data_IF_692570164098
#
_entry.id   IF_692570164098
#
_cell.length_a   1.000
_cell.length_b   1.000
_cell.length_c   1.000
_cell.angle_alpha   90.00
_cell.angle_beta   90.00
_cell.angle_gamma   90.00
#
_symmetry.space_group_name_H-M   'P 1'
#
loop_
_entity.id
_entity.type
_entity.pdbx_description
1 polymer ?
#
# COMPACT_ATOMS: atom_id res chain seq x y z
N UNK A 1 -0.28 9.27 7.79
CA UNK A 1 -1.17 9.70 7.52
C UNK A 1 -2.27 8.71 7.38
N UNK A 2 -2.50 8.25 6.22
CA UNK A 2 -3.27 7.27 5.52
C UNK A 2 -4.05 6.15 6.95
N UNK A 3 -2.53 5.39 7.30
CA UNK A 3 -2.75 4.10 8.00
C UNK A 3 -3.64 4.68 9.50
N UNK A 4 -3.43 5.94 9.89
CA UNK A 4 -3.90 7.01 11.25
C UNK A 4 -5.73 6.90 10.69
N UNK A 5 -5.78 7.32 9.65
CA UNK A 5 -7.05 7.48 9.11
C UNK A 5 -7.94 6.24 9.07
N UNK A 6 -7.45 4.96 9.04
CA UNK A 6 -7.84 3.39 9.01
C UNK A 6 -7.73 3.07 10.81
N UNK A 7 -7.04 3.20 11.29
CA UNK A 7 -7.12 3.11 12.36
C UNK A 7 -8.74 4.56 13.68
N UNK A 8 -8.57 5.01 13.25
CA UNK A 8 -9.42 6.01 14.15
C UNK A 8 -10.69 5.70 13.37
N UNK A 9 -11.45 5.00 12.20
CA UNK A 9 -12.48 4.55 11.89
C UNK A 9 -12.38 2.66 12.15
N UNK A 10 -11.71 2.26 12.60
CA UNK A 10 -11.89 0.62 13.70
C UNK A 10 -11.39 0.83 15.31
N UNK A 11 -11.48 2.28 15.72
CA UNK A 11 -10.92 2.16 16.76
C UNK A 11 -9.79 1.54 17.59
N UNK A 12 -9.36 0.61 16.94
CA UNK A 12 -7.80 -0.34 17.04
C UNK A 12 -6.61 -0.07 16.78
N UNK A 13 -5.72 -0.53 17.27
CA UNK A 13 -4.49 -0.81 16.80
C UNK A 13 -3.91 -2.08 16.49
N UNK A 14 -4.72 -2.69 16.99
CA UNK A 14 -4.68 -4.73 16.98
C UNK A 14 -4.90 -4.73 15.12
N UNK A 15 -3.66 -5.14 14.46
CA UNK A 15 -3.96 -6.00 12.98
C UNK A 15 -4.90 -6.41 12.77
N UNK A 16 -5.16 -7.35 14.41
CA UNK A 16 -6.49 -8.45 14.33
C UNK A 16 -7.64 -8.34 14.35
N UNK A 17 -7.95 -6.53 15.20
CA UNK A 17 -9.02 -6.30 14.99
C UNK A 17 -9.63 -5.27 14.03
N UNK A 18 -8.40 -4.91 12.97
CA UNK A 18 -8.72 -3.89 11.90
C UNK A 18 -9.00 -5.01 10.94
N UNK A 19 -8.81 -6.10 10.69
CA UNK A 19 -8.68 -7.68 9.48
C UNK A 19 -10.56 -8.35 10.62
N UNK A 20 -10.90 -8.39 11.62
CA UNK A 20 -12.21 -8.50 11.87
C UNK A 20 -13.15 -7.78 11.85
N UNK A 21 -12.91 -6.50 11.94
CA UNK A 21 -13.81 -4.98 11.84
C UNK A 21 -14.14 -5.07 10.14
N UNK A 22 -13.64 -5.81 8.82
CA UNK A 22 -14.13 -5.56 7.75
C UNK A 22 -14.47 -7.15 7.42
N UNK A 23 -14.91 -8.25 8.62
CA UNK A 23 -15.18 -9.17 7.64
C UNK A 23 -17.04 -8.87 7.82
N UNK A 24 -17.59 -9.36 6.89
CA UNK A 24 -19.03 -8.90 6.18
C UNK A 24 -19.40 -8.80 5.16
N UNK A 25 -18.51 -9.26 4.16
CA UNK A 25 -18.33 -9.55 2.67
C UNK A 25 -17.90 -8.41 1.83
N UNK A 26 -17.64 -8.42 0.43
CA UNK A 26 -17.39 -7.66 -0.17
C UNK A 26 -17.87 -5.86 -0.06
N UNK A 27 -19.04 -5.66 0.61
CA UNK A 27 -19.39 -4.18 0.85
C UNK A 27 -18.35 -3.83 2.45
N UNK A 28 -18.30 -5.02 2.82
CA UNK A 28 -17.62 -4.30 4.35
C UNK A 28 -16.32 -3.36 4.15
N UNK A 29 -15.35 -4.28 3.35
CA UNK A 29 -14.28 -3.74 3.23
C UNK A 29 -14.02 -1.90 3.21
N UNK A 30 -12.96 -2.16 3.78
CA UNK A 30 -12.24 -0.53 4.11
C UNK A 30 -12.26 0.23 2.50
N UNK A 31 -12.02 -0.35 1.61
CA UNK A 31 -12.06 0.15 -0.07
C UNK A 31 -13.78 0.66 -0.24
N UNK A 32 -14.71 -0.28 0.17
CA UNK A 32 -16.30 -0.18 -0.19
C UNK A 32 -17.20 0.09 1.26
N UNK A 33 -17.00 0.43 2.07
CA UNK A 33 -17.56 0.45 3.43
C UNK A 33 -18.57 1.38 3.04
N UNK A 34 -19.91 0.81 2.95
CA UNK A 34 -20.95 1.18 2.42
C UNK A 34 -21.90 2.26 3.29
N UNK A 35 -21.82 1.79 4.26
CA UNK A 35 -22.14 2.68 5.36
C UNK A 35 -21.72 3.90 5.63
N UNK A 36 -23.08 5.00 5.13
CA UNK A 36 -22.56 6.74 5.41
C UNK A 36 -21.77 7.48 4.41
N UNK A 37 -21.93 6.91 3.91
CA UNK A 37 -20.92 7.95 2.10
C UNK A 37 -19.69 7.85 2.24
N UNK A 38 -18.83 6.93 2.76
CA UNK A 38 -17.40 7.12 2.90
C UNK A 38 -16.29 6.53 1.32
N UNK A 39 -17.81 6.12 0.21
CA UNK A 39 -16.90 5.18 -0.61
C UNK A 39 -16.07 6.09 -1.56
N UNK A 40 -16.40 7.39 -2.00
CA UNK A 40 -15.69 8.12 -2.58
C UNK A 40 -13.99 8.91 -1.61
N UNK A 41 -13.65 8.60 -0.54
CA UNK A 41 -12.73 8.88 0.54
C UNK A 41 -11.87 7.95 0.76
N UNK A 42 -12.17 6.42 0.94
CA UNK A 42 -11.32 5.69 1.19
C UNK A 42 -10.64 4.90 0.12
N UNK A 43 -11.26 4.89 -0.78
CA UNK A 43 -10.64 4.71 -2.21
C UNK A 43 -9.30 5.57 -2.58
N UNK A 44 -9.38 6.97 -2.17
CA UNK A 44 -8.27 8.06 -1.84
C UNK A 44 -7.24 7.46 -1.21
N UNK A 45 -7.57 7.09 0.21
CA UNK A 45 -6.69 6.97 1.12
C UNK A 45 -6.13 5.68 1.19
N UNK A 46 -6.54 4.56 -0.31
CA UNK A 46 -6.03 3.46 -0.42
C UNK A 46 -4.95 3.77 -2.15
N UNK A 47 -5.26 4.60 -2.60
CA UNK A 47 -4.13 4.72 -3.76
C UNK A 47 -3.25 6.05 -2.96
N UNK A 48 -3.20 6.43 -2.45
CA UNK A 48 -2.37 7.21 -1.78
C UNK A 48 -1.66 6.20 -0.80
N UNK A 49 -1.66 5.15 0.04
CA UNK A 49 -1.02 4.47 0.83
C UNK A 49 -0.79 3.38 -0.77
N UNK A 50 -1.53 3.18 -1.37
CA UNK A 50 -0.42 2.32 -2.55
C UNK A 50 0.88 2.81 -3.64
N UNK A 51 0.33 4.35 -3.45
CA UNK A 51 1.53 4.87 -4.24
C UNK A 51 2.60 5.27 -3.27
N UNK A 52 2.30 5.28 -2.00
CA UNK A 52 3.40 5.04 -1.26
C UNK A 52 4.16 3.92 -0.81
N UNK A 53 3.50 2.92 -1.03
CA UNK A 53 4.17 1.52 -0.44
C UNK A 53 4.81 1.17 -2.30
N UNK A 54 4.67 1.10 -3.13
CA UNK A 54 5.46 1.25 -4.11
C UNK A 54 6.50 2.45 -4.28
N UNK A 55 6.17 3.93 -4.15
CA UNK A 55 7.81 4.14 -3.99
C UNK A 55 8.74 3.73 -2.25
N UNK A 56 8.42 3.20 -1.30
CA UNK A 56 8.76 2.96 -0.47
C UNK A 56 9.66 1.55 -0.63
N UNK A 57 9.32 0.61 -1.93
CA UNK A 57 9.77 -0.84 -2.60
C UNK A 57 10.73 -0.32 -3.21
N UNK A 58 10.97 1.08 -3.15
CA UNK A 58 12.35 1.79 -4.67
C UNK A 58 12.66 0.70 -6.19
N UNK A 59 11.24 0.39 -6.38
CA UNK A 59 11.38 0.01 -7.91
C UNK A 59 10.56 0.58 -9.16
N UNK A 60 10.91 0.14 -10.20
CA UNK A 60 10.75 1.37 -10.96
C UNK A 60 9.20 1.44 -11.01
N UNK A 61 8.29 2.55 -11.10
CA UNK A 61 8.97 3.87 -11.34
C UNK A 61 9.51 4.60 -10.96
N UNK A 62 10.21 4.48 -9.70
CA UNK A 62 10.60 5.46 -8.47
C UNK A 62 11.58 5.10 -7.89
N UNK A 63 12.61 3.61 -8.78
CA UNK A 63 13.76 3.68 -9.04
C UNK A 63 14.81 4.20 -9.15
N UNK A 64 14.85 5.02 -8.39
CA UNK A 64 16.20 5.91 -8.64
C UNK A 64 17.58 5.99 -7.88
N UNK A 65 17.72 5.66 -6.57
CA UNK A 65 18.89 4.94 -5.84
C UNK A 65 19.81 4.22 -6.32
N UNK A 66 18.83 3.00 -7.65
CA UNK A 66 19.65 2.61 -8.63
C UNK A 66 20.55 2.97 -9.51
N UNK A 67 19.96 4.09 -9.97
CA UNK A 67 20.03 4.40 -11.37
C UNK A 67 20.92 6.33 -11.23
N UNK A 68 20.85 7.03 -10.23
CA UNK A 68 21.43 7.91 -10.38
C UNK A 68 22.60 8.61 -9.51
N UNK A 69 23.40 7.71 -8.74
CA UNK A 69 24.80 7.48 -8.43
C UNK A 69 25.66 7.02 -9.46
N UNK A 70 25.51 7.80 -10.17
CA UNK A 70 27.19 7.79 -11.05
C UNK A 70 27.57 7.28 -12.25
N UNK A 71 26.42 6.89 -13.41
CA UNK A 71 27.40 6.12 -14.73
C UNK A 71 27.28 4.42 -14.88
N UNK A 72 27.88 4.07 -13.50
CA UNK A 72 28.37 2.62 -13.13
C UNK A 72 27.06 1.96 -12.36
N UNK A 73 26.59 1.33 -12.60
CA UNK A 73 25.74 0.52 -11.50
C UNK A 73 26.05 0.84 -10.12
N UNK A 74 25.55 1.45 -9.24
CA UNK A 74 26.17 1.64 -7.97
C UNK A 74 26.52 0.27 -7.23
N UNK A 75 25.69 0.20 -6.05
CA UNK A 75 25.67 -1.35 -5.22
C UNK A 75 26.10 -2.29 -5.91
N UNK A 76 25.51 -2.35 -7.20
CA UNK A 76 25.27 -3.38 -8.02
C UNK A 76 26.70 -4.05 -8.33
N UNK A 77 27.89 -3.17 -8.39
CA UNK A 77 29.04 -3.20 -8.80
C UNK A 77 29.90 -3.21 -7.67
N UNK A 78 29.49 -2.72 -6.55
CA UNK A 78 29.96 -2.87 -5.13
C UNK A 78 30.33 -4.06 -4.41
N UNK A 79 28.97 -4.58 -4.43
CA UNK A 79 28.90 -6.13 -3.76
C UNK A 79 29.15 -7.37 -4.02
N UNK A 80 29.89 -8.20 -3.64
CA UNK A 80 29.87 -9.50 -4.17
C UNK A 80 29.05 -10.27 -3.97
N UNK A 81 29.23 -11.70 -4.57
CA UNK A 81 27.57 -12.36 -4.93
C UNK A 81 27.04 -13.08 -3.78
N UNK A 82 27.47 -12.80 -2.42
CA UNK A 82 26.58 -13.06 -1.51
C UNK A 82 26.31 -11.77 -0.36
N UNK A 83 26.23 -10.52 -0.93
CA UNK A 83 26.29 -9.57 -0.08
C UNK A 83 25.29 -9.00 -1.40
N UNK A 84 25.35 -8.67 -2.92
CA UNK A 84 24.38 -8.35 -3.36
C UNK A 84 23.08 -9.60 -3.36
N UNK A 85 23.36 -10.86 -3.15
CA UNK A 85 22.12 -11.65 -2.97
C UNK A 85 21.52 -11.33 -1.45
N UNK A 86 21.67 -11.09 -0.86
CA UNK A 86 21.07 -10.52 0.63
C UNK A 86 20.59 -9.10 0.42
N UNK A 87 20.97 -8.30 -0.29
CA UNK A 87 20.57 -6.96 -1.00
C UNK A 87 19.01 -6.86 -1.70
N UNK A 88 19.39 -8.01 -2.54
CA UNK A 88 18.02 -8.29 -3.41
C UNK A 88 17.07 -9.03 -2.70
N UNK A 89 17.62 -10.20 -2.27
CA UNK A 89 15.78 -10.77 -0.77
C UNK A 89 15.19 -10.01 -0.17
N UNK A 90 16.52 -8.58 0.21
CA UNK A 90 15.67 -7.58 0.99
C UNK A 90 14.87 -7.09 0.48
N UNK A 91 15.07 -6.39 -0.61
CA UNK A 91 13.74 -5.71 -1.37
C UNK A 91 12.88 -6.30 -1.83
N UNK A 92 13.05 -7.99 -2.16
CA UNK A 92 11.28 -8.84 -2.49
C UNK A 92 10.81 -8.72 -1.31
N UNK A 93 11.68 -8.97 -0.18
CA UNK A 93 11.05 -9.38 1.40
C UNK A 93 10.15 -7.90 1.42
N UNK A 94 10.94 -6.39 1.41
CA UNK A 94 9.41 -5.26 1.83
C UNK A 94 8.39 -5.34 0.50
N UNK A 95 8.57 -5.74 -0.62
CA UNK A 95 7.55 -5.84 -1.54
C UNK A 95 6.19 -6.61 -1.27
N UNK A 96 6.48 -7.78 -0.23
CA UNK A 96 6.06 -8.91 0.43
C UNK A 96 4.99 -8.50 1.12
N UNK A 97 5.79 -7.81 2.47
CA UNK A 97 5.84 -6.97 3.54
C UNK A 97 4.43 -5.60 3.15
N UNK A 98 4.77 -4.95 2.15
CA UNK A 98 4.08 -4.17 1.76
C UNK A 98 2.67 -4.62 1.26
N UNK A 99 3.05 -5.80 0.49
CA UNK A 99 1.78 -6.30 0.06
C UNK A 99 0.35 -6.98 1.21
N UNK A 100 1.48 -7.20 2.17
CA UNK A 100 0.56 -7.94 3.22
C UNK A 100 -0.30 -6.99 4.35
N UNK A 101 0.85 -5.85 4.11
CA UNK A 101 0.34 -4.70 4.74
C UNK A 101 -1.43 -4.45 4.10
N UNK A 102 -0.92 -3.75 3.06
CA UNK A 102 -1.99 -3.18 2.34
C UNK A 102 -3.16 -3.92 2.25
N UNK A 103 -3.05 -5.56 2.18
CA UNK A 103 -4.41 -6.26 2.23
C UNK A 103 -4.96 -6.42 3.70
N UNK A 104 -4.26 -6.32 4.48
CA UNK A 104 -4.62 -6.05 6.12
C UNK A 104 -5.73 -4.72 6.31
N UNK A 105 -5.08 -3.80 6.11
CA UNK A 105 -5.76 -2.63 6.21
C UNK A 105 -6.49 -2.04 5.10
N UNK A 106 -6.62 -2.53 3.87
CA UNK A 106 -8.04 -1.70 3.05
C UNK A 106 -8.89 -3.35 2.32
N UNK A 107 -8.11 -4.63 2.10
CA UNK A 107 -8.93 -5.29 1.46
C UNK A 107 -9.13 -6.56 2.41
N UNK A 108 -9.60 -6.14 3.44
CA UNK A 108 -10.39 -7.05 4.71
C UNK A 108 -9.03 -8.39 5.22
N UNK A 109 -8.29 -8.39 4.64
CA UNK A 109 -7.07 -9.61 5.41
C UNK A 109 -7.51 -10.80 5.37
N UNK A 110 -7.69 -12.08 5.56
CA UNK A 110 -8.40 -12.97 5.65
C UNK A 110 -10.08 -13.27 5.70
N UNK A 111 -10.93 -11.94 5.14
CA UNK A 111 -12.18 -11.95 5.12
C UNK A 111 -12.21 -12.73 3.93
N UNK A 112 -13.33 -13.28 4.02
CA UNK A 112 -13.64 -14.16 2.70
C UNK A 112 -14.56 -13.34 2.03
N UNK A 113 -14.69 -12.81 1.12
CA UNK A 113 -16.06 -12.01 0.45
C UNK A 113 -17.03 -12.87 0.16
N UNK A 114 -17.16 -13.75 -0.57
CA UNK A 114 -18.10 -15.19 -0.35
C UNK A 114 -17.90 -16.36 0.16
N UNK A 115 -17.84 -16.55 1.44
CA UNK A 115 -17.76 -17.78 2.17
C UNK A 115 -17.27 -19.02 2.07
N UNK A 116 -16.98 -19.30 0.38
CA UNK A 116 -16.79 -20.35 0.02
C UNK A 116 -15.34 -20.96 0.42
N UNK A 117 -14.25 -20.69 0.95
CA UNK A 117 -13.08 -21.06 1.03
C UNK A 117 -12.35 -20.39 2.24
N UNK A 118 -11.32 -21.21 2.75
CA UNK A 118 -10.64 -20.96 3.90
C UNK A 118 -9.58 -19.42 4.16
N UNK A 119 -9.83 -18.61 4.94
CA UNK A 119 -9.19 -17.18 4.76
C UNK A 119 -8.18 -17.28 4.82
N UNK A 120 -7.24 -18.12 4.76
CA UNK A 120 -5.76 -18.22 4.42
C UNK A 120 -5.65 -18.03 2.63
N UNK A 121 -6.60 -18.91 1.88
CA UNK A 121 -6.58 -18.59 0.59
C UNK A 121 -7.19 -17.56 0.12
N UNK A 122 -7.91 -16.87 0.38
CA UNK A 122 -8.18 -15.65 0.01
C UNK A 122 -6.89 -14.36 0.21
N UNK A 123 -6.14 -14.74 1.89
CA UNK A 123 -5.36 -13.38 1.89
C UNK A 123 -3.66 -13.79 0.82
N UNK A 124 -3.81 -15.15 0.72
CA UNK A 124 -2.63 -15.31 -0.76
C UNK A 124 -3.12 -14.96 -1.81
N UNK A 125 -4.42 -14.75 -2.16
CA UNK A 125 -5.01 -14.94 -3.35
C UNK A 125 -4.56 -12.93 -3.57
N UNK A 126 -5.18 -12.46 -2.63
CA UNK A 126 -4.91 -10.75 -2.69
C UNK A 126 -3.95 -10.33 -2.77
N UNK A 127 -3.05 -11.20 -1.61
CA UNK A 127 -1.29 -10.46 -1.82
C UNK A 127 -0.57 -10.90 -3.51
N UNK A 128 -1.08 -12.14 -3.87
CA UNK A 128 -0.60 -12.69 -5.43
C UNK A 128 -1.42 -11.03 -5.95
N UNK A 129 -2.57 -11.06 -5.99
CA UNK A 129 -3.02 -9.96 -7.41
C UNK A 129 -2.23 -8.70 -6.77
N UNK A 130 -1.99 -7.97 -5.88
CA UNK A 130 -1.07 -6.61 -5.36
C UNK A 130 0.45 -7.05 -5.96
N UNK A 131 1.13 -7.71 -5.64
CA UNK A 131 2.04 -8.23 -6.08
C UNK A 131 2.16 -8.16 -7.98
N UNK A 132 1.51 -9.19 -8.76
CA UNK A 132 0.85 -8.93 -10.20
C UNK A 132 0.65 -7.70 -10.45
N UNK A 133 0.04 -6.36 -9.57
CA UNK A 133 -0.57 -5.27 -9.95
C UNK A 133 1.00 -4.75 -9.76
N UNK A 134 1.89 -4.74 -9.17
CA UNK A 134 3.27 -3.79 -8.74
C UNK A 134 4.39 -4.06 -9.36
N UNK A 135 4.50 -5.35 -10.11
CA UNK A 135 5.33 -5.53 -11.45
C UNK A 135 4.56 -5.35 -12.82
N UNK A 136 3.18 -5.42 -12.75
CA UNK A 136 2.72 -4.88 -14.00
C UNK A 136 2.79 -3.31 -14.49
N UNK A 137 2.74 -2.46 -13.31
CA UNK A 137 3.35 -1.19 -13.11
C UNK A 137 4.63 -0.67 -13.72
N UNK A 138 5.72 -1.95 -13.36
CA UNK A 138 7.03 -1.99 -13.43
C UNK A 138 7.34 -1.74 -15.22
N UNK A 139 6.27 -2.49 -15.79
CA UNK A 139 5.49 -2.84 -17.27
C UNK A 139 5.17 -1.96 -17.83
N UNK A 140 4.41 -1.08 -17.27
CA UNK A 140 3.75 -0.38 -18.25
C UNK A 140 4.57 1.18 -17.41
N UNK A 141 5.09 1.45 -16.55
CA UNK A 141 4.92 3.22 -16.72
C UNK A 141 7.07 3.27 -16.69
N UNK A 142 7.02 4.54 -17.58
CA UNK A 142 8.22 5.03 -17.74
C UNK A 142 9.01 5.48 -16.37
N UNK A 143 10.60 5.12 -16.68
CA UNK A 143 11.17 5.69 -15.06
C UNK A 143 10.73 7.61 -14.30
N UNK A 144 10.72 7.88 -13.62
CA UNK A 144 10.53 8.98 -13.17
C UNK A 144 11.27 9.82 -12.35
N UNK A 145 11.70 11.01 -12.42
CA UNK A 145 12.98 12.00 -11.95
C UNK A 145 12.51 12.42 -10.21
N UNK A 146 13.88 12.58 -9.31
CA UNK A 146 13.74 12.62 -7.94
C UNK A 146 12.70 13.80 -7.87
N UNK A 147 12.97 14.94 -8.64
CA UNK A 147 12.66 16.44 -8.66
C UNK A 147 10.72 16.24 -9.09
N UNK A 148 10.67 15.34 -9.69
CA UNK A 148 9.12 14.66 -9.66
C UNK A 148 8.35 13.99 -8.42
N UNK A 149 8.92 13.37 -8.28
CA UNK A 149 8.37 12.18 -7.28
C UNK A 149 8.52 13.12 -5.95
N UNK A 150 9.50 13.58 -5.52
CA UNK A 150 9.60 14.39 -4.55
C UNK A 150 8.14 16.01 -4.45
N UNK A 151 8.15 16.27 -5.31
CA UNK A 151 7.09 17.46 -5.90
C UNK A 151 5.61 16.44 -5.79
N UNK A 152 5.58 15.19 -6.36
CA UNK A 152 4.19 14.26 -6.01
C UNK A 152 4.13 14.19 -4.50
N UNK A 153 5.08 13.51 -3.86
CA UNK A 153 5.05 13.36 -2.37
C UNK A 153 4.54 14.82 -1.35
N UNK A 154 5.45 15.95 -1.83
CA UNK A 154 5.07 17.05 -0.87
C UNK A 154 3.90 17.87 -1.20
N UNK A 155 4.03 17.76 -2.72
CA UNK A 155 2.43 18.69 -3.06
C UNK A 155 1.62 18.28 -3.41
N UNK A 156 1.26 16.91 -3.49
CA UNK A 156 0.10 16.29 -3.95
C UNK A 156 -0.22 14.63 -2.49
N UNK A 157 0.63 14.06 -2.11
CA UNK A 157 0.19 12.98 -1.18
C UNK A 157 -0.27 13.78 0.33
N UNK A 158 1.11 14.28 0.63
CA UNK A 158 0.81 14.91 1.53
C UNK A 158 -0.47 15.61 2.00
N UNK A 159 -0.89 16.95 1.44
CA UNK A 159 -1.81 17.76 1.58
C UNK A 159 -3.50 17.03 1.22
N UNK A 160 -3.31 15.52 0.21
CA UNK A 160 -4.48 15.02 -0.12
C UNK A 160 -4.54 14.12 0.91
N UNK A 161 -3.46 13.40 1.78
CA UNK A 161 -3.54 12.49 2.87
C UNK A 161 -4.24 13.13 4.14
N UNK A 162 -4.11 14.49 4.26
CA UNK A 162 -4.46 15.16 5.35
C UNK A 162 -5.99 16.02 4.77
N UNK A 163 -6.29 16.01 4.13
CA UNK A 163 -7.50 16.52 3.99
C UNK A 163 -8.70 15.28 4.20
N UNK A 164 -8.09 14.06 3.47
CA UNK A 164 -8.82 12.88 4.05
C UNK A 164 -8.73 12.16 5.67
N UNK A 165 -7.75 12.62 5.90
CA UNK A 165 -8.22 12.58 7.74
C UNK A 165 -8.84 13.37 8.65
N UNK A 166 -9.09 14.68 7.70
CA UNK A 166 -9.63 15.49 8.64
C UNK A 166 -11.60 15.10 8.25
N UNK A 167 -11.37 14.89 6.71
CA UNK A 167 -13.00 14.89 6.59
C UNK A 167 -13.14 13.45 7.29
N UNK A 168 -12.33 12.01 7.54
CA UNK A 168 -13.35 10.98 8.03
C UNK A 168 -13.07 11.37 9.81
N UNK A 169 -12.30 12.33 10.38
CA UNK A 169 -12.57 12.99 11.66
C UNK A 169 -13.97 13.57 11.75
N UNK A 170 -13.92 14.41 11.30
CA UNK A 170 -15.59 14.91 11.17
C UNK A 170 -16.45 14.07 10.90
N UNK A 171 -16.60 13.11 10.01
CA UNK A 171 -17.74 12.02 9.97
C UNK A 171 -18.15 11.76 10.70
N UNK A 172 -17.06 10.75 11.87
CA UNK A 172 -17.06 10.70 12.64
C UNK A 172 -17.45 10.81 13.61
N UNK A 173 -17.32 12.16 14.11
CA UNK A 173 -18.33 13.24 15.06
C UNK A 173 -19.71 13.54 14.62
N UNK A 174 -19.99 13.64 13.31
CA UNK A 174 -21.47 14.08 13.16
C UNK A 174 -22.50 12.71 13.22
N UNK A 175 -21.66 11.79 13.12
CA UNK A 175 -22.70 10.49 13.32
C UNK A 175 -22.31 9.78 14.24
#
# INVERSE_FOLDING_TARGET
ITVITIVMITGSMNLQDIALAQQGGFWHWNIFRLEGGHFVYMWIAFLIYFICSVAETNRAPFDMAEAESELVAGYMTEYGSMGFGLFMMGEYLNIVIGACMTTILFLGGWGSPFGFLPGIWWFLIKIYILIFTIIWIRWTYPRTQIYKLLNLSWKILIPFSLVNLLVTAAFIKVF
#
